data_IF_315766049862
#
_entry.id   IF_315766049862
#
_cell.length_a   1.000
_cell.length_b   1.000
_cell.length_c   1.000
_cell.angle_alpha   90.00
_cell.angle_beta   90.00
_cell.angle_gamma   90.00
#
_symmetry.space_group_name_H-M   'P 1'
#
loop_
_entity.id
_entity.type
_entity.pdbx_description
1 polymer ?
#
# COMPACT_ATOMS: atom_id res chain seq x y z
N UNK A 1 -18.79 -16.34 13.91
CA UNK A 1 -18.49 -15.39 12.53
C UNK A 1 -16.77 -15.75 12.08
N UNK A 2 -16.27 -15.78 11.62
CA UNK A 2 -14.76 -15.95 10.37
C UNK A 2 -14.43 -14.96 10.96
N UNK A 3 -13.59 -14.48 11.66
CA UNK A 3 -12.39 -13.78 12.00
C UNK A 3 -11.43 -14.30 11.01
N UNK A 4 -11.35 -14.72 9.38
CA UNK A 4 -10.64 -14.95 8.81
C UNK A 4 -9.59 -13.97 8.18
N UNK A 5 -8.40 -14.86 7.26
CA UNK A 5 -7.81 -14.12 6.71
C UNK A 5 -8.29 -13.17 5.39
N UNK A 6 -9.25 -14.12 4.85
CA UNK A 6 -10.03 -13.16 3.88
C UNK A 6 -10.64 -12.02 4.14
N UNK A 7 -11.77 -12.51 5.62
CA UNK A 7 -12.42 -11.34 5.79
C UNK A 7 -11.50 -10.07 6.13
N UNK A 8 -10.09 -10.38 6.70
CA UNK A 8 -9.47 -9.03 6.72
C UNK A 8 -8.67 -8.47 5.29
N UNK A 9 -8.58 -9.23 4.47
CA UNK A 9 -8.58 -8.70 3.25
C UNK A 9 -9.82 -8.14 2.56
N UNK A 10 -10.58 -8.21 3.06
CA UNK A 10 -11.60 -7.71 2.21
C UNK A 10 -12.29 -5.93 2.88
N UNK A 11 -11.92 -6.10 4.12
CA UNK A 11 -11.87 -4.80 4.79
C UNK A 11 -10.63 -3.85 4.29
N UNK A 12 -9.78 -4.34 4.19
CA UNK A 12 -8.51 -3.86 3.35
C UNK A 12 -8.75 -3.41 2.22
N UNK A 13 -9.08 -3.81 1.43
CA UNK A 13 -9.75 -3.87 -0.11
C UNK A 13 -10.92 -2.44 0.13
N UNK A 14 -11.80 -2.72 1.02
CA UNK A 14 -12.51 -1.09 1.20
C UNK A 14 -11.89 -0.36 1.66
N UNK A 15 -11.40 -0.01 2.47
CA UNK A 15 -10.46 1.02 3.23
C UNK A 15 -9.64 1.39 1.49
N UNK A 16 -8.87 0.37 0.95
CA UNK A 16 -8.17 1.02 -0.45
C UNK A 16 -9.20 2.06 -1.26
N UNK A 17 -10.19 1.35 -1.50
CA UNK A 17 -10.84 1.98 -2.32
C UNK A 17 -11.75 3.21 -2.07
N UNK A 18 -11.58 3.45 -0.65
CA UNK A 18 -11.90 5.04 -0.30
C UNK A 18 -11.18 6.00 0.26
N UNK A 19 -9.63 5.56 0.26
CA UNK A 19 -8.67 6.26 0.50
C UNK A 19 -8.70 6.79 -0.74
N UNK A 20 -8.38 5.82 -1.95
CA UNK A 20 -8.22 6.23 -3.21
C UNK A 20 -9.78 7.67 -3.70
N UNK A 21 -10.55 6.96 -3.74
CA UNK A 21 -11.65 8.00 -3.45
C UNK A 21 -11.67 9.41 -3.26
N UNK A 22 -10.66 9.56 -2.15
CA UNK A 22 -10.55 10.35 -1.13
C UNK A 22 -9.11 11.32 -1.85
N UNK A 23 -8.12 10.43 -2.01
CA UNK A 23 -6.75 11.20 -2.73
C UNK A 23 -7.59 11.91 -4.54
N UNK A 24 -8.44 11.30 -5.09
CA UNK A 24 -9.06 11.86 -6.16
C UNK A 24 -9.76 13.20 -5.96
N UNK A 25 -10.61 12.78 -4.89
CA UNK A 25 -11.04 14.25 -4.38
C UNK A 25 -10.43 15.37 -3.92
N UNK A 26 -9.36 15.04 -3.11
CA UNK A 26 -8.73 15.92 -2.45
C UNK A 26 -7.71 16.77 -3.53
N UNK A 27 -6.71 16.29 -4.43
CA UNK A 27 -6.55 16.25 -5.22
C UNK A 27 -7.48 17.37 -6.28
N UNK A 28 -8.89 17.03 -6.75
CA UNK A 28 -9.63 17.92 -7.64
C UNK A 28 -9.97 19.08 -6.46
N UNK A 29 -10.59 18.97 -5.25
CA UNK A 29 -10.74 19.93 -4.12
C UNK A 29 -9.55 20.89 -4.46
N UNK A 30 -7.89 20.67 -4.07
CA UNK A 30 -7.35 21.47 -3.94
C UNK A 30 -6.62 22.33 -5.93
N UNK A 31 -7.04 21.60 -6.94
CA UNK A 31 -6.94 22.37 -8.12
C UNK A 31 -8.03 23.35 -8.39
N UNK A 32 -9.00 23.39 -7.70
CA UNK A 32 -10.00 24.88 -7.32
C UNK A 32 -9.98 25.81 -6.46
N UNK A 33 -9.05 25.23 -5.35
CA UNK A 33 -9.13 26.52 -3.95
C UNK A 33 -7.74 27.05 -4.70
N UNK A 34 -7.25 26.73 -5.19
CA UNK A 34 -6.36 27.70 -6.24
C UNK A 34 -6.62 28.56 -7.01
N UNK A 35 -7.64 28.51 -7.37
CA UNK A 35 -8.31 29.28 -8.37
C UNK A 35 -9.30 30.19 -7.64
N UNK A 36 -10.43 29.79 -6.30
CA UNK A 36 -10.90 30.72 -5.96
C UNK A 36 -10.92 30.27 -4.47
N UNK A 37 -11.48 30.93 -2.89
CA UNK A 37 -10.98 31.73 -1.87
C UNK A 37 -12.21 31.16 -1.45
N UNK A 38 -12.21 29.99 -0.32
CA UNK A 38 -13.12 29.42 0.76
C UNK A 38 -14.60 28.58 0.20
N UNK A 39 -13.84 27.48 0.52
CA UNK A 39 -14.87 26.25 0.94
C UNK A 39 -14.70 25.15 1.83
N UNK A 40 -15.53 25.01 2.96
CA UNK A 40 -15.44 23.81 3.81
C UNK A 40 -14.39 22.45 3.50
N UNK A 41 -13.10 22.77 4.26
CA UNK A 41 -11.83 22.16 4.68
C UNK A 41 -12.43 21.03 5.65
N UNK A 42 -13.82 20.97 5.97
CA UNK A 42 -14.04 20.06 6.94
C UNK A 42 -14.58 18.49 6.38
N UNK A 43 -14.73 18.33 5.05
CA UNK A 43 -15.36 17.14 4.87
C UNK A 43 -14.54 16.40 4.55
N UNK A 44 -12.91 16.85 3.79
CA UNK A 44 -12.20 16.43 3.23
C UNK A 44 -11.63 15.75 4.49
N UNK A 45 -11.44 16.64 5.65
CA UNK A 45 -10.57 16.18 6.91
C UNK A 45 -11.50 15.06 7.96
N UNK A 46 -12.89 14.94 7.31
CA UNK A 46 -13.43 14.21 8.37
C UNK A 46 -13.29 13.00 7.81
N UNK A 47 -13.41 12.41 6.22
CA UNK A 47 -13.19 11.78 5.51
C UNK A 47 -11.75 10.92 6.00
N UNK A 48 -10.17 11.78 6.08
CA UNK A 48 -9.58 11.19 6.63
C UNK A 48 -9.49 11.11 7.64
N UNK A 49 -9.53 11.41 8.71
CA UNK A 49 -9.87 10.55 10.19
C UNK A 49 -10.58 9.70 10.22
N UNK A 50 -11.64 9.14 9.58
CA UNK A 50 -12.33 8.30 9.08
C UNK A 50 -11.53 7.07 8.53
N UNK A 51 -10.95 7.30 7.60
CA UNK A 51 -9.85 6.17 7.32
C UNK A 51 -9.09 6.11 8.46
N UNK A 52 -8.49 6.92 8.94
CA UNK A 52 -7.49 6.52 9.60
C UNK A 52 -7.94 5.47 11.01
N UNK A 53 -9.29 5.99 11.31
CA UNK A 53 -9.93 5.05 12.38
C UNK A 53 -10.42 3.69 12.08
N UNK A 54 -10.51 3.59 10.42
CA UNK A 54 -11.14 2.32 9.93
C UNK A 54 -9.74 1.88 10.02
N UNK A 55 -8.76 2.22 9.58
CA UNK A 55 -6.98 1.61 9.45
C UNK A 55 -7.03 0.95 10.75
N UNK A 56 -6.51 1.84 11.56
CA UNK A 56 -6.38 1.04 12.67
C UNK A 56 -7.20 0.60 13.69
N UNK A 57 -8.32 0.09 13.30
CA UNK A 57 -9.37 -0.94 13.54
C UNK A 57 -8.80 -2.11 13.22
N UNK A 58 -8.32 -1.99 11.43
CA UNK A 58 -8.41 -3.28 10.90
C UNK A 58 -6.80 -3.52 11.00
N UNK A 59 -6.23 -2.87 11.39
CA UNK A 59 -4.14 -3.52 11.96
C UNK A 59 -4.72 -4.50 13.21
N UNK A 60 -5.25 -3.48 14.53
CA UNK A 60 -5.08 -4.09 15.69
C UNK A 60 -5.89 -5.87 15.15
N UNK A 61 -6.95 -6.11 14.46
CA UNK A 61 -7.75 -7.15 14.09
C UNK A 61 -7.07 -8.18 13.62
N UNK A 62 -6.12 -7.52 12.64
CA UNK A 62 -4.75 -8.67 11.88
C UNK A 62 -3.68 -8.96 12.36
N UNK A 63 -3.21 -8.07 13.52
CA UNK A 63 -2.32 -8.79 14.45
C UNK A 63 -3.13 -9.60 15.41
N UNK A 64 -4.19 -9.23 16.00
CA UNK A 64 -5.03 -10.29 16.66
C UNK A 64 -5.02 -11.83 16.39
N UNK A 65 -5.14 -11.72 15.18
CA UNK A 65 -5.37 -13.23 13.93
C UNK A 65 -4.29 -13.32 13.61
N UNK A 66 -2.81 -12.59 13.65
CA UNK A 66 -1.95 -13.56 13.33
C UNK A 66 -1.15 -13.67 14.41
N UNK A 67 -1.35 -13.36 15.68
CA UNK A 67 -1.43 -13.70 16.72
C UNK A 67 -1.35 -15.44 17.59
N UNK A 68 -2.77 -15.54 17.00
CA UNK A 68 -3.19 -16.93 17.27
C UNK A 68 -3.16 -17.65 15.97
N UNK A 69 -2.75 -17.56 14.67
CA UNK A 69 -2.46 -18.67 13.50
C UNK A 69 -0.65 -18.89 13.29
N UNK A 70 0.18 -18.26 14.42
CA UNK A 70 1.36 -18.45 14.46
C UNK A 70 2.33 -17.54 14.07
N UNK A 71 3.38 -17.43 14.25
CA UNK A 71 4.25 -16.24 13.90
C UNK A 71 4.53 -16.54 12.57
N UNK A 72 4.45 -17.41 11.39
CA UNK A 72 5.57 -17.57 10.21
C UNK A 72 4.14 -16.41 9.69
N UNK A 73 4.86 -15.43 9.04
CA UNK A 73 4.44 -14.64 7.98
C UNK A 73 4.02 -15.55 6.75
N UNK A 74 2.68 -16.27 6.42
CA UNK A 74 2.79 -16.44 4.87
C UNK A 74 2.44 -15.26 3.78
N UNK A 75 2.26 -15.56 3.00
CA UNK A 75 2.65 -14.50 1.52
C UNK A 75 1.32 -13.93 1.61
N UNK A 76 0.30 -14.19 2.34
CA UNK A 76 -1.13 -13.35 1.99
C UNK A 76 -0.63 -12.71 3.42
N UNK A 77 -0.08 -12.96 4.36
CA UNK A 77 -0.53 -11.59 5.42
C UNK A 77 1.43 -10.50 5.18
N UNK A 78 2.24 -10.92 4.34
CA UNK A 78 2.48 -10.01 3.94
C UNK A 78 2.13 -9.35 3.10
N UNK A 79 1.26 -9.71 1.77
CA UNK A 79 0.85 -8.99 1.21
C UNK A 79 -0.44 -7.98 1.83
N UNK A 80 -1.00 -8.07 2.55
CA UNK A 80 -2.22 -7.25 3.19
C UNK A 80 -1.33 -6.51 4.41
N UNK A 81 -0.04 -6.53 5.03
CA UNK A 81 0.92 -5.58 5.25
C UNK A 81 1.48 -4.90 4.54
N UNK A 82 2.13 -5.34 3.49
CA UNK A 82 2.53 -4.18 2.43
C UNK A 82 1.28 -3.28 2.09
N UNK A 83 0.25 -3.56 1.75
CA UNK A 83 -1.17 -2.93 1.33
C UNK A 83 -1.27 -1.95 2.17
N UNK A 84 -1.58 -2.70 3.71
CA UNK A 84 -1.77 -1.61 5.06
C UNK A 84 -0.85 -0.72 5.12
N UNK A 85 0.74 -0.73 4.77
CA UNK A 85 1.40 0.12 5.27
C UNK A 85 2.14 1.32 4.02
N UNK A 86 1.17 0.81 2.85
CA UNK A 86 1.21 1.92 1.93
C UNK A 86 -0.32 3.22 1.93
N UNK A 87 -1.53 2.07 2.30
CA UNK A 87 -2.89 2.88 2.97
C UNK A 87 -2.50 3.88 3.73
N UNK A 88 -1.77 3.54 4.97
CA UNK A 88 -1.33 4.25 5.94
C UNK A 88 -0.06 5.49 5.63
N UNK A 89 0.92 5.06 4.50
CA UNK A 89 1.48 6.71 4.43
C UNK A 89 0.24 7.46 3.74
N UNK A 90 -0.06 6.99 2.25
CA UNK A 90 -1.07 7.47 1.65
C UNK A 90 -1.76 8.36 2.31
N UNK A 91 -2.50 8.03 3.17
CA UNK A 91 -3.51 8.90 4.42
C UNK A 91 -3.13 9.64 5.17
N UNK A 92 -2.12 9.44 5.15
CA UNK A 92 -1.02 10.77 6.32
C UNK A 92 -0.97 11.72 5.46
N UNK A 93 -0.59 11.79 4.23
CA UNK A 93 0.32 12.63 2.71
C UNK A 93 -1.32 13.19 2.27
N UNK A 94 -2.76 12.73 2.26
CA UNK A 94 -3.78 12.87 1.22
C UNK A 94 -3.68 14.28 1.56
N UNK A 95 -3.54 15.20 2.18
CA UNK A 95 -4.04 16.52 2.50
C UNK A 95 -2.99 17.55 2.46
N UNK A 96 -1.59 17.03 2.30
CA UNK A 96 -0.69 17.75 2.22
C UNK A 96 0.23 18.01 0.91
N UNK A 97 0.25 18.89 1.01
CA UNK A 97 1.11 19.77 -0.49
C UNK A 97 2.32 19.89 -0.92
N UNK A 98 3.31 19.62 0.10
CA UNK A 98 4.24 19.08 -0.32
C UNK A 98 4.86 17.28 -0.67
N UNK A 99 5.64 17.22 -1.32
CA UNK A 99 6.05 15.87 -1.26
C UNK A 99 7.06 15.32 -0.21
N UNK A 100 7.63 16.47 0.17
CA UNK A 100 8.72 16.15 1.52
C UNK A 100 7.28 15.88 2.54
N UNK A 101 6.87 15.62 2.56
CA UNK A 101 5.77 14.90 3.98
C UNK A 101 6.53 12.97 3.88
N UNK A 102 6.69 12.85 2.50
CA UNK A 102 6.66 11.38 2.50
C UNK A 102 8.59 11.32 2.80
N UNK A 103 9.26 11.80 3.38
CA UNK A 103 10.42 11.76 4.08
C UNK A 103 10.37 11.23 5.32
N UNK A 104 9.61 11.56 5.65
CA UNK A 104 9.31 11.06 7.20
C UNK A 104 9.25 9.44 7.14
N UNK A 105 8.58 9.04 6.10
CA UNK A 105 8.29 7.45 6.06
C UNK A 105 9.06 6.64 6.12
N UNK A 106 10.76 7.30 5.64
CA UNK A 106 11.97 6.63 5.15
C UNK A 106 11.86 5.16 5.41
N UNK A 107 12.18 4.71 6.83
CA UNK A 107 11.87 3.63 7.24
C UNK A 107 10.90 2.89 7.39
N UNK A 108 9.50 3.09 7.04
CA UNK A 108 8.58 2.30 6.77
C UNK A 108 8.40 2.03 5.07
N UNK A 109 8.50 2.63 4.29
CA UNK A 109 9.40 2.28 3.16
C UNK A 109 10.23 1.43 2.88
N UNK A 110 11.14 1.07 3.23
CA UNK A 110 12.47 0.27 3.67
C UNK A 110 11.54 -1.16 3.89
N UNK A 111 10.50 -1.46 4.91
CA UNK A 111 10.33 -2.46 5.40
C UNK A 111 8.96 -2.77 4.32
N UNK A 112 8.60 -1.99 3.23
CA UNK A 112 7.92 -2.64 2.11
C UNK A 112 8.64 -3.53 1.02
N UNK A 113 10.05 -3.01 0.74
CA UNK A 113 11.49 -3.26 0.31
C UNK A 113 11.31 -5.07 0.58
N UNK A 114 11.37 -5.00 2.12
CA UNK A 114 12.02 -6.08 2.18
C UNK A 114 10.94 -7.62 2.63
N UNK A 115 9.75 -6.86 2.62
CA UNK A 115 8.67 -7.70 2.59
C UNK A 115 8.20 -8.25 1.51
N UNK A 116 8.81 -7.54 0.03
CA UNK A 116 8.45 -7.79 -0.94
C UNK A 116 9.40 -8.37 -1.35
N UNK A 117 10.92 -8.45 -0.96
CA UNK A 117 11.69 -9.23 -1.29
C UNK A 117 11.28 -11.00 -0.38
N UNK A 118 11.02 -11.20 0.64
CA UNK A 118 10.27 -12.27 0.99
C UNK A 118 9.22 -12.89 0.49
N UNK A 119 8.76 -12.24 -0.10
CA UNK A 119 7.16 -12.45 -0.62
C UNK A 119 7.41 -13.25 -1.98
N UNK A 120 8.29 -12.54 -3.02
CA UNK A 120 9.17 -12.97 -4.35
C UNK A 120 9.95 -13.52 -3.97
N UNK A 121 10.54 -13.95 -3.01
CA UNK A 121 10.87 -15.44 -2.83
C UNK A 121 10.08 -16.96 -2.76
N UNK A 122 9.22 -16.38 -2.05
CA UNK A 122 8.00 -17.76 -1.81
C UNK A 122 7.08 -17.58 -2.69
N UNK A 123 7.02 -17.16 -3.40
CA UNK A 123 6.32 -17.57 -4.69
C UNK A 123 6.82 -18.18 -5.65
N UNK A 124 8.40 -18.12 -5.51
CA UNK A 124 8.96 -19.34 -7.01
C UNK A 124 8.70 -20.41 -6.98
N UNK A 125 8.30 -21.05 -7.79
CA UNK A 125 7.98 -22.54 -7.93
C UNK A 125 9.49 -23.48 -7.78
N UNK A 126 9.25 -24.22 -7.58
CA UNK A 126 10.68 -25.23 -7.42
C UNK A 126 11.73 -24.98 -8.08
N UNK A 127 11.50 -24.70 -9.88
CA UNK A 127 12.51 -24.41 -10.56
C UNK A 127 12.56 -22.98 -10.57
N UNK A 128 12.62 -22.02 -9.37
CA UNK A 128 12.78 -20.57 -8.97
C UNK A 128 12.13 -19.44 -10.03
N UNK A 129 11.25 -20.22 -10.96
CA UNK A 129 9.94 -18.88 -11.71
C UNK A 129 9.25 -18.64 -10.88
N UNK A 130 8.64 -17.04 -11.35
CA UNK A 130 7.46 -16.71 -10.46
C UNK A 130 6.17 -16.73 -11.08
N UNK A 131 5.31 -16.91 -10.78
CA UNK A 131 3.93 -17.40 -11.07
C UNK A 131 3.36 -16.31 -11.57
N UNK A 132 2.20 -16.32 -12.84
CA UNK A 132 2.18 -15.19 -13.31
C UNK A 132 1.25 -14.44 -12.10
N UNK A 133 1.65 -12.86 -12.29
CA UNK A 133 0.89 -11.15 -11.49
C UNK A 133 -0.22 -11.58 -11.31
N UNK A 134 -0.80 -11.49 -10.19
CA UNK A 134 -2.20 -11.32 -10.11
C UNK A 134 -2.59 -10.00 -9.39
N UNK A 135 -3.27 -8.87 -10.12
CA UNK A 135 -3.62 -7.67 -9.54
C UNK A 135 -4.17 -7.20 -8.49
N UNK A 136 -5.15 -7.81 -7.50
CA UNK A 136 -5.70 -7.93 -6.65
C UNK A 136 -5.01 -7.07 -5.62
N UNK A 137 -4.25 -8.07 -4.96
CA UNK A 137 -3.40 -8.09 -3.92
C UNK A 137 -1.74 -8.35 -4.19
N UNK A 138 -1.83 -7.85 -5.24
CA UNK A 138 0.36 -7.78 -4.88
C UNK A 138 0.95 -7.16 -4.70
N UNK A 139 2.67 -7.21 -4.69
CA UNK A 139 3.52 -6.71 -4.57
C UNK A 139 3.65 -5.36 -5.35
N UNK A 140 3.12 -5.30 -6.61
CA UNK A 140 3.14 -4.21 -7.35
C UNK A 140 2.71 -3.01 -7.25
N UNK A 141 1.36 -2.66 -6.79
CA UNK A 141 0.73 -1.35 -5.79
C UNK A 141 2.00 -0.70 -5.17
N UNK A 142 2.31 -1.47 -3.97
CA UNK A 142 3.29 -1.11 -3.34
C UNK A 142 4.10 -0.44 -3.36
N UNK A 143 5.13 -1.31 -4.10
CA UNK A 143 6.52 -1.30 -5.19
C UNK A 143 6.43 0.04 -5.73
N UNK A 144 5.39 0.04 -6.20
CA UNK A 144 4.88 1.30 -7.18
C UNK A 144 5.11 2.40 -6.61
N UNK A 145 4.35 2.52 -5.63
CA UNK A 145 4.11 3.69 -5.22
C UNK A 145 5.65 3.70 -4.13
N UNK A 146 6.10 3.25 -3.47
CA UNK A 146 7.21 3.30 -3.33
C UNK A 146 8.75 4.28 -4.17
N UNK A 147 8.28 3.14 -5.52
CA UNK A 147 9.25 3.52 -6.23
C UNK A 147 8.82 4.93 -7.03
N UNK A 148 7.78 5.44 -6.79
CA UNK A 148 7.27 7.13 -7.49
C UNK A 148 7.78 8.02 -6.42
N UNK A 149 7.26 7.40 -4.75
CA UNK A 149 6.98 8.47 -3.98
C UNK A 149 8.65 8.49 -2.72
N UNK A 150 8.95 7.54 -3.17
CA UNK A 150 10.24 7.38 -1.63
C UNK A 150 11.37 8.40 -2.55
N UNK A 151 11.57 9.50 -1.27
CA UNK A 151 12.64 10.53 -1.47
C UNK A 151 14.21 10.31 -1.56
N UNK A 152 14.74 8.82 -1.60
CA UNK A 152 16.20 8.61 -1.85
C UNK A 152 16.43 8.07 -3.07
N UNK A 153 17.26 8.74 -3.99
CA UNK A 153 17.19 7.64 -5.29
C UNK A 153 17.72 6.38 -5.03
N UNK A 154 18.02 5.77 -4.11
CA UNK A 154 18.67 4.55 -4.01
C UNK A 154 17.72 3.77 -3.96
N UNK A 155 17.11 3.50 -2.84
CA UNK A 155 15.91 2.90 -2.45
C UNK A 155 14.70 2.91 -3.78
N UNK A 156 14.93 4.29 -4.31
CA UNK A 156 13.43 4.23 -5.34
C UNK A 156 14.02 3.36 -6.63
N UNK A 157 15.53 3.20 -6.62
CA UNK A 157 16.34 2.09 -7.61
C UNK A 157 15.68 1.07 -7.03
N UNK A 158 16.00 0.67 -6.15
CA UNK A 158 15.48 -1.09 -5.63
C UNK A 158 14.44 -1.06 -5.74
N UNK A 159 13.19 -0.55 -5.70
CA UNK A 159 11.50 -1.05 -5.98
C UNK A 159 11.45 -0.69 -7.11
N UNK A 160 12.03 -0.14 -7.87
CA UNK A 160 11.77 0.15 -9.43
C UNK A 160 12.35 -1.44 -10.15
N UNK A 161 13.67 -1.74 -9.52
CA UNK A 161 14.54 -3.19 -10.20
C UNK A 161 13.47 -4.43 -9.37
N UNK A 162 12.94 -3.98 -8.36
CA UNK A 162 12.09 -5.21 -7.80
C UNK A 162 10.61 -5.30 -8.82
N UNK A 163 10.34 -4.14 -9.71
CA UNK A 163 9.31 -4.41 -10.51
C UNK A 163 9.45 -5.10 -12.10
N UNK A 164 10.71 -4.96 -12.50
CA UNK A 164 10.99 -5.65 -13.40
C UNK A 164 10.55 -7.26 -13.70
N UNK A 165 10.69 -7.52 -12.91
CA UNK A 165 10.56 -9.46 -13.19
C UNK A 165 8.80 -9.34 -13.43
N UNK A 166 8.00 -8.08 -12.73
CA UNK A 166 6.55 -8.10 -12.81
C UNK A 166 6.39 -7.51 -14.31
N UNK A 167 7.06 -6.60 -14.80
CA UNK A 167 6.67 -5.79 -16.25
C UNK A 167 6.80 -6.49 -17.33
N UNK A 168 7.93 -7.16 -17.23
CA UNK A 168 8.59 -7.72 -18.63
C UNK A 168 7.98 -9.67 -19.06
N UNK A 169 7.03 -9.93 -17.83
CA UNK A 169 6.64 -11.12 -17.91
C UNK A 169 5.65 -11.47 -19.04
N UNK A 170 5.30 -10.46 -19.83
CA UNK A 170 4.64 -11.03 -21.12
C UNK A 170 5.15 -11.14 -22.63
N UNK A 171 6.91 -10.68 -22.09
CA UNK A 171 7.45 -11.30 -23.63
C UNK A 171 8.99 -11.93 -23.59
N UNK A 172 9.06 -13.29 -22.01
CA UNK A 172 10.04 -13.69 -22.22
C UNK A 172 9.59 -15.07 -22.47
N UNK A 173 8.84 -15.61 -23.51
CA UNK A 173 8.30 -17.18 -24.00
C UNK A 173 8.88 -16.68 -25.76
N UNK A 174 10.36 -16.34 -25.71
CA UNK A 174 11.34 -17.41 -27.12
C UNK A 174 12.32 -18.26 -26.51
#
# INVERSE_FOLDING_TARGET
>A
MSASLQGARNVLCSVVAEMKALNIGSKAYMHRTADDLLHEVSEPVARQQHLKTRLAQWYRLFTYLKAIHGSNVDVAAALLLMTYTIVFIEKEAILDFDQGVYDAYGSVFAQIIDLAAAALAWTRNSEGKQPPFKFELGVFLPLLITGLKYPFPEPRRQGLCALRPLIWWPYSLG
#
